data_IF_930350211192
#
_entry.id   IF_930350211192
#
_cell.length_a   1.000
_cell.length_b   1.000
_cell.length_c   1.000
_cell.angle_alpha   90.00
_cell.angle_beta   90.00
_cell.angle_gamma   90.00
#
_symmetry.space_group_name_H-M   'P 1'
#
loop_
_entity.id
_entity.type
_entity.pdbx_description
1 polymer ?
#
# COMPACT_ATOMS: atom_id res chain seq x y z
N UNK A 1 -27.90 -49.88 -24.22
CA UNK A 1 -27.88 -48.47 -24.53
C UNK A 1 -28.30 -47.41 -23.39
N UNK A 2 -27.73 -47.18 -22.67
CA UNK A 2 -28.29 -45.99 -21.68
C UNK A 2 -27.63 -45.15 -20.85
N UNK A 3 -27.31 -43.80 -21.74
CA UNK A 3 -26.39 -42.87 -21.61
C UNK A 3 -26.93 -41.70 -20.22
N UNK A 4 -26.18 -41.83 -19.37
CA UNK A 4 -26.47 -40.49 -18.41
C UNK A 4 -25.03 -39.59 -18.44
N UNK A 5 -26.36 -38.46 -18.04
CA UNK A 5 -25.33 -37.24 -18.58
C UNK A 5 -24.31 -36.32 -17.27
N UNK A 6 -23.30 -36.59 -17.58
CA UNK A 6 -22.38 -35.79 -17.22
C UNK A 6 -22.71 -34.74 -16.64
N UNK A 7 -22.50 -34.24 -15.27
CA UNK A 7 -22.85 -32.89 -14.54
C UNK A 7 -22.11 -31.85 -14.79
N UNK A 8 -22.73 -30.45 -15.30
CA UNK A 8 -22.18 -29.57 -15.62
C UNK A 8 -21.39 -28.78 -14.39
N UNK A 9 -20.05 -29.10 -14.31
CA UNK A 9 -19.15 -28.70 -13.30
C UNK A 9 -19.02 -27.09 -12.79
N UNK A 10 -19.71 -26.38 -11.50
CA UNK A 10 -20.13 -25.34 -11.22
C UNK A 10 -18.92 -24.85 -11.37
N UNK A 11 -19.47 -23.54 -12.55
CA UNK A 11 -18.16 -22.46 -12.44
C UNK A 11 -17.43 -21.95 -11.35
N UNK A 12 -16.47 -22.02 -11.13
CA UNK A 12 -15.55 -21.10 -9.53
C UNK A 12 -15.83 -19.54 -9.74
N UNK A 13 -16.31 -18.61 -8.74
CA UNK A 13 -16.31 -17.18 -8.62
C UNK A 13 -15.22 -16.95 -9.41
N UNK A 14 -15.57 -15.49 -10.40
CA UNK A 14 -14.67 -14.79 -10.67
C UNK A 14 -13.12 -14.32 -9.28
N UNK A 15 -11.78 -14.56 -9.21
CA UNK A 15 -11.03 -14.03 -8.72
C UNK A 15 -11.39 -12.29 -7.97
N UNK A 16 -11.41 -11.87 -7.23
CA UNK A 16 -11.86 -10.61 -7.37
C UNK A 16 -11.00 -10.13 -7.15
N UNK A 17 -10.63 -8.98 -8.32
CA UNK A 17 -9.30 -7.92 -8.52
C UNK A 17 -9.02 -7.25 -6.82
N UNK A 18 -7.49 -7.05 -7.01
CA UNK A 18 -6.79 -6.42 -5.73
C UNK A 18 -7.41 -5.44 -5.36
N UNK A 19 -8.72 -5.38 -4.31
CA UNK A 19 -8.89 -4.20 -3.43
C UNK A 19 -8.05 -3.08 -3.63
N UNK A 20 -8.16 -2.14 -4.32
CA UNK A 20 -7.50 -0.60 -4.01
C UNK A 20 -7.93 -0.11 -2.99
N UNK A 21 -7.53 -0.40 -2.05
CA UNK A 21 -7.61 0.55 -0.52
C UNK A 21 -7.11 1.82 -0.85
N UNK A 22 -8.10 3.07 -0.88
CA UNK A 22 -7.44 4.95 -0.92
C UNK A 22 -7.43 4.61 0.49
N UNK A 23 -6.25 4.99 1.06
CA UNK A 23 -5.81 4.97 2.15
C UNK A 23 -6.06 6.55 1.87
N UNK A 24 -6.57 7.35 3.05
CA UNK A 24 -6.51 8.44 3.34
C UNK A 24 -6.04 9.26 4.88
N UNK A 25 -5.38 10.41 4.48
CA UNK A 25 -5.59 10.99 5.48
C UNK A 25 -6.31 11.11 7.16
N UNK A 26 -7.64 10.79 6.41
CA UNK A 26 -8.47 10.78 7.47
C UNK A 26 -8.92 9.54 8.12
N UNK A 27 -8.29 8.32 7.76
CA UNK A 27 -8.21 7.06 8.04
C UNK A 27 -7.56 6.98 9.42
N UNK A 28 -6.50 8.02 9.61
CA UNK A 28 -5.00 7.79 10.39
C UNK A 28 -5.76 8.80 11.87
N UNK A 29 -5.63 8.25 13.02
CA UNK A 29 -5.77 8.25 13.94
C UNK A 29 -4.54 9.79 14.53
N UNK A 30 -4.33 11.22 13.41
CA UNK A 30 -3.77 11.83 13.77
C UNK A 30 -4.77 13.21 13.74
N UNK A 31 -4.28 14.20 14.53
CA UNK A 31 -4.65 15.38 14.31
C UNK A 31 -4.62 15.93 12.99
N UNK A 32 -5.91 17.40 12.57
CA UNK A 32 -6.32 17.37 11.75
C UNK A 32 -5.10 18.58 11.38
N UNK A 33 -4.58 18.92 11.56
CA UNK A 33 -3.10 19.31 11.10
C UNK A 33 -2.43 18.96 10.34
N UNK A 34 -1.82 17.59 11.32
CA UNK A 34 -1.46 16.67 10.95
C UNK A 34 -1.48 15.73 9.05
N UNK A 35 -3.43 15.50 9.42
CA UNK A 35 -3.55 15.05 7.97
C UNK A 35 -3.72 15.98 6.65
N UNK A 36 -3.75 17.32 7.06
CA UNK A 36 -3.45 18.43 6.23
C UNK A 36 -2.21 18.63 5.94
N UNK A 37 -1.43 18.15 6.49
CA UNK A 37 -0.11 18.18 6.10
C UNK A 37 0.63 17.11 4.87
N UNK A 38 0.17 15.71 5.70
CA UNK A 38 0.50 14.75 4.70
C UNK A 38 -0.58 14.70 3.61
N UNK A 39 -1.63 15.18 3.47
CA UNK A 39 -2.32 15.47 2.14
C UNK A 39 -1.58 16.50 1.24
N UNK A 40 -0.89 17.67 1.81
CA UNK A 40 -0.71 18.65 0.91
C UNK A 40 1.20 17.75 0.61
N UNK A 41 1.83 17.04 1.11
CA UNK A 41 2.54 16.73 1.11
C UNK A 41 2.61 15.55 -0.23
N UNK A 42 1.40 15.17 -0.20
CA UNK A 42 1.22 14.02 -1.73
C UNK A 42 0.75 14.80 -2.88
N UNK A 43 0.01 16.06 -2.94
CA UNK A 43 -0.33 16.89 -3.46
C UNK A 43 1.44 17.44 -4.62
N UNK A 44 2.06 17.41 -3.38
CA UNK A 44 2.97 18.51 -4.10
C UNK A 44 3.67 17.61 -4.55
N UNK A 45 4.27 16.27 -4.20
CA UNK A 45 4.94 15.46 -4.92
C UNK A 45 3.98 15.17 -6.06
N UNK A 46 3.02 15.08 -5.96
CA UNK A 46 2.15 14.47 -7.49
C UNK A 46 2.67 16.34 -8.48
N UNK A 47 2.43 17.41 -8.02
CA UNK A 47 2.92 18.27 -8.70
C UNK A 47 4.49 18.36 -9.44
N UNK A 48 5.18 18.09 -8.17
CA UNK A 48 6.47 18.05 -8.49
C UNK A 48 7.02 16.63 -10.18
N UNK A 49 5.55 16.14 -10.09
CA UNK A 49 6.10 14.77 -11.01
C UNK A 49 6.96 13.47 -10.09
N UNK A 50 6.63 13.52 -9.14
CA UNK A 50 7.40 12.22 -7.82
C UNK A 50 6.62 10.99 -8.63
N UNK A 51 5.11 10.81 -9.45
CA UNK A 51 4.95 9.72 -9.54
C UNK A 51 5.57 9.57 -10.75
N UNK A 52 6.04 10.26 -11.65
CA UNK A 52 6.06 10.07 -12.82
C UNK A 52 7.93 9.63 -13.31
N UNK A 53 8.39 10.17 -12.47
CA UNK A 53 9.85 9.56 -11.91
C UNK A 53 10.16 8.48 -11.38
N UNK A 54 9.31 7.69 -10.45
CA UNK A 54 8.74 6.53 -9.89
C UNK A 54 8.72 5.66 -10.79
N UNK A 55 7.30 6.27 -11.78
CA UNK A 55 7.13 5.51 -13.05
C UNK A 55 8.36 5.04 -13.65
N UNK A 56 9.23 6.06 -14.35
CA UNK A 56 9.87 5.69 -14.86
C UNK A 56 11.43 5.22 -14.19
N UNK A 57 11.63 5.39 -12.97
CA UNK A 57 12.66 4.54 -12.41
C UNK A 57 12.47 2.60 -12.36
N UNK A 58 10.82 3.08 -11.92
CA UNK A 58 10.55 1.19 -11.86
C UNK A 58 10.97 0.91 -13.30
N UNK A 59 10.17 1.19 -14.81
CA UNK A 59 10.28 0.75 -15.42
C UNK A 59 11.80 0.82 -16.09
N UNK A 60 12.96 1.57 -15.74
CA UNK A 60 13.88 0.70 -16.41
C UNK A 60 14.54 0.19 -15.56
N UNK A 61 14.23 -0.29 -14.30
CA UNK A 61 14.92 -1.79 -13.34
C UNK A 61 14.10 -2.59 -14.05
N UNK A 62 12.53 -2.56 -14.71
CA UNK A 62 12.11 -3.25 -15.34
C UNK A 62 12.89 -4.31 -16.40
N UNK A 63 13.44 -2.87 -17.05
CA UNK A 63 14.23 -3.43 -18.44
C UNK A 63 15.64 -4.13 -18.25
N UNK A 64 16.13 -3.67 -17.08
CA UNK A 64 17.46 -3.75 -16.42
C UNK A 64 17.46 -5.22 -16.45
N UNK A 65 16.27 -5.78 -15.53
CA UNK A 65 16.15 -7.16 -15.02
C UNK A 65 15.42 -7.72 -16.24
N UNK A 66 16.11 -9.74 -15.92
CA UNK A 66 15.23 -10.56 -16.44
C UNK A 66 13.87 -10.64 -16.55
N UNK A 67 13.49 -9.72 -16.19
CA UNK A 67 11.45 -10.28 -15.90
C UNK A 67 11.13 -10.14 -17.09
N UNK A 68 11.14 -9.31 -18.21
CA UNK A 68 10.89 -9.15 -19.42
C UNK A 68 10.78 -10.73 -20.35
N UNK A 69 12.03 -11.46 -19.89
CA UNK A 69 12.41 -12.49 -20.37
C UNK A 69 11.57 -13.86 -19.30
N UNK A 70 11.48 -13.87 -18.50
CA UNK A 70 10.73 -14.40 -17.50
C UNK A 70 9.35 -14.65 -18.07
N UNK A 71 8.84 -13.68 -17.58
CA UNK A 71 7.19 -13.33 -18.22
C UNK A 71 6.76 -14.06 -20.00
N UNK A 72 7.71 -13.83 -20.94
CA UNK A 72 7.45 -14.07 -21.97
C UNK A 72 7.53 -15.05 -21.79
N UNK A 73 8.51 -16.10 -21.59
CA UNK A 73 8.84 -17.68 -21.42
C UNK A 73 7.60 -17.72 -20.62
N UNK A 74 7.03 -17.66 -19.82
CA UNK A 74 5.49 -17.97 -18.55
C UNK A 74 4.21 -17.50 -19.77
N UNK A 75 4.38 -16.68 -20.31
CA UNK A 75 3.18 -16.30 -21.20
C UNK A 75 3.16 -17.47 -22.63
N UNK A 76 4.47 -17.83 -23.51
CA UNK A 76 4.98 -18.76 -23.83
C UNK A 76 3.96 -20.43 -23.64
N UNK A 77 4.77 -20.44 -22.70
CA UNK A 77 4.49 -21.66 -21.89
C UNK A 77 2.66 -22.13 -21.51
N UNK A 78 1.99 -20.92 -21.75
CA UNK A 78 0.68 -21.04 -21.28
C UNK A 78 0.39 -21.24 -22.78
N UNK A 79 0.58 -20.43 -23.69
CA UNK A 79 0.08 -20.20 -25.14
C UNK A 79 0.51 -21.70 -25.69
N UNK A 80 1.25 -22.38 -25.70
CA UNK A 80 1.50 -23.85 -25.85
C UNK A 80 0.46 -24.80 -25.26
N UNK A 81 0.16 -24.46 -24.43
CA UNK A 81 -0.46 -25.85 -23.45
C UNK A 81 -2.16 -25.24 -23.57
N UNK A 82 -2.44 -24.30 -24.12
CA UNK A 82 -3.84 -23.91 -24.81
C UNK A 82 -3.89 -24.47 -26.36
N UNK A 83 -2.64 -24.34 -27.05
CA UNK A 83 -2.73 -24.99 -28.40
C UNK A 83 -2.63 -26.30 -28.19
N UNK A 84 -1.84 -26.93 -27.55
CA UNK A 84 -1.61 -28.74 -27.46
C UNK A 84 -3.78 -28.82 -26.99
N UNK A 85 -4.40 -28.24 -26.22
CA UNK A 85 -5.44 -28.42 -25.52
C UNK A 85 -6.54 -28.26 -26.57
N UNK A 86 -6.14 -26.81 -26.87
CA UNK A 86 -7.69 -26.54 -27.81
C UNK A 86 -7.50 -26.25 -29.60
N UNK A 87 -6.42 -27.06 -29.86
CA UNK A 87 -5.59 -26.95 -31.37
C UNK A 87 -6.47 -26.78 -32.18
N UNK A 88 -7.47 -27.32 -32.61
CA UNK A 88 -8.40 -27.22 -33.90
C UNK A 88 -9.31 -25.65 -33.57
N UNK A 89 -9.22 -25.40 -32.50
CA UNK A 89 -10.18 -23.94 -32.40
C UNK A 89 -9.16 -22.79 -32.41
N UNK A 90 -8.27 -22.73 -32.27
CA UNK A 90 -6.84 -21.83 -32.08
C UNK A 90 -6.40 -21.95 -33.76
N UNK A 91 -6.52 -22.81 -34.10
CA UNK A 91 -5.62 -23.00 -35.58
C UNK A 91 -6.71 -22.35 -36.44
N UNK A 92 -7.78 -22.50 -36.28
CA UNK A 92 -8.88 -22.45 -37.67
C UNK A 92 -9.73 -21.44 -37.12
N UNK A 93 -9.21 -20.27 -36.12
CA UNK A 93 -10.20 -19.10 -35.47
C UNK A 93 -9.12 -17.91 -36.44
N UNK A 94 -10.33 -16.73 -36.54
CA UNK A 94 -9.07 -15.96 -36.86
C UNK A 94 -8.15 -15.46 -36.17
N UNK A 95 -6.81 -15.19 -36.43
CA UNK A 95 -5.85 -14.78 -35.52
C UNK A 95 -6.44 -13.94 -34.26
N UNK A 96 -6.90 -12.67 -34.04
CA UNK A 96 -7.55 -11.80 -33.11
C UNK A 96 -8.21 -12.73 -32.02
N UNK A 97 -9.18 -13.76 -32.80
CA UNK A 97 -10.02 -14.40 -31.61
C UNK A 97 -9.12 -15.90 -31.19
N UNK A 98 -8.48 -16.01 -31.71
CA UNK A 98 -7.01 -17.33 -31.34
C UNK A 98 -6.21 -16.16 -30.34
N UNK A 99 -5.94 -14.86 -30.14
CA UNK A 99 -5.07 -14.24 -29.18
C UNK A 99 -5.70 -14.04 -27.92
N UNK A 100 -7.42 -13.69 -28.64
CA UNK A 100 -8.20 -13.42 -27.15
C UNK A 100 -8.68 -14.69 -26.25
N UNK A 101 -8.73 -15.50 -26.66
CA UNK A 101 -8.84 -17.18 -26.20
C UNK A 101 -7.74 -17.30 -25.15
N UNK A 102 -6.36 -17.50 -26.10
CA UNK A 102 -5.09 -17.26 -25.20
C UNK A 102 -5.11 -16.07 -24.20
N UNK A 103 -5.43 -14.79 -24.27
CA UNK A 103 -5.19 -13.97 -23.31
C UNK A 103 -5.94 -14.21 -21.89
N UNK A 104 -7.74 -14.35 -22.26
CA UNK A 104 -8.46 -15.48 -21.25
C UNK A 104 -7.75 -16.56 -20.16
N UNK A 105 -6.79 -17.20 -21.19
CA UNK A 105 -6.22 -18.51 -20.42
C UNK A 105 -5.01 -17.89 -19.50
N UNK A 106 -4.44 -16.88 -20.10
CA UNK A 106 -3.29 -16.09 -19.06
C UNK A 106 -3.72 -15.37 -18.26
N UNK A 107 -5.00 -14.79 -18.21
CA UNK A 107 -5.36 -13.82 -17.44
C UNK A 107 -5.94 -15.26 -15.90
N UNK A 108 -6.49 -16.46 -16.57
CA UNK A 108 -6.63 -17.02 -15.45
C UNK A 108 -5.83 -17.89 -14.86
N UNK A 109 -4.62 -17.81 -16.10
CA UNK A 109 -3.13 -18.75 -14.93
C UNK A 109 -2.87 -17.96 -13.81
N UNK A 110 -2.90 -16.79 -14.02
CA UNK A 110 -2.38 -15.70 -12.25
C UNK A 110 -0.98 -15.26 -13.04
N UNK A 111 -0.60 -15.23 -14.39
CA UNK A 111 0.68 -14.36 -14.82
C UNK A 111 0.63 -12.94 -14.78
N UNK A 112 -0.68 -12.62 -14.85
CA UNK A 112 -0.45 -10.69 -14.63
C UNK A 112 -0.72 -10.54 -13.15
N UNK A 113 -1.22 -11.16 -12.88
CA UNK A 113 -1.58 -11.10 -11.43
C UNK A 113 0.25 -11.24 -10.57
N UNK A 114 1.15 -12.34 -11.41
CA UNK A 114 2.95 -12.56 -10.74
C UNK A 114 3.26 -11.08 -11.13
N UNK A 115 3.35 -10.56 -12.53
CA UNK A 115 3.46 -9.86 -12.74
C UNK A 115 3.70 -8.44 -12.37
N UNK A 116 2.58 -8.40 -11.90
CA UNK A 116 1.80 -7.07 -11.06
C UNK A 116 2.74 -6.80 -9.80
N UNK A 117 3.06 -8.18 -9.12
CA UNK A 117 3.88 -8.17 -7.56
C UNK A 117 4.89 -8.22 -8.08
N UNK A 118 5.58 -8.72 -9.06
CA UNK A 118 7.06 -8.56 -9.20
C UNK A 118 7.40 -6.62 -9.77
N UNK A 119 6.84 -5.84 -10.31
CA UNK A 119 6.44 -4.15 -10.57
C UNK A 119 6.14 -4.10 -9.12
N UNK A 120 5.45 -4.26 -7.94
CA UNK A 120 4.96 -3.55 -7.47
C UNK A 120 6.17 -3.85 -6.17
N UNK A 121 6.93 -4.82 -5.88
CA UNK A 121 7.84 -4.95 -5.43
C UNK A 121 9.57 -3.98 -6.06
N UNK A 122 9.41 -3.57 -7.54
CA UNK A 122 10.52 -2.30 -7.82
C UNK A 122 10.60 -1.10 -7.19
N UNK A 123 9.15 -1.10 -6.96
CA UNK A 123 8.56 0.29 -5.91
C UNK A 123 9.65 0.55 -4.95
N UNK A 124 10.13 1.53 -4.90
CA UNK A 124 11.28 1.76 -3.52
C UNK A 124 10.77 3.04 -2.82
N UNK A 125 9.47 2.38 -1.47
CA UNK A 125 9.41 2.85 -0.80
C UNK A 125 10.28 3.89 0.05
N UNK A 126 11.10 3.67 0.61
CA UNK A 126 12.23 4.66 1.13
C UNK A 126 12.36 5.37 0.13
N UNK A 127 13.25 5.69 -1.36
CA UNK A 127 13.50 6.43 -2.07
C UNK A 127 12.04 7.46 -2.38
N UNK A 128 10.85 7.51 -2.41
CA UNK A 128 9.93 7.96 -1.98
C UNK A 128 9.65 8.50 -0.72
N UNK A 129 10.02 8.27 0.17
CA UNK A 129 9.84 8.85 1.55
C UNK A 129 10.65 9.43 1.82
N UNK A 130 11.85 9.35 1.11
CA UNK A 130 13.47 10.40 1.45
C UNK A 130 12.70 11.85 0.22
N UNK A 131 12.27 11.18 -0.76
CA UNK A 131 11.99 12.52 -1.63
C UNK A 131 10.98 13.12 -0.64
N UNK A 132 9.93 12.54 0.13
CA UNK A 132 9.05 13.36 0.75
C UNK A 132 9.31 14.09 1.69
N UNK A 133 10.50 13.80 2.34
CA UNK A 133 11.00 14.31 3.38
C UNK A 133 11.57 15.29 2.99
N UNK A 134 12.71 15.32 1.82
CA UNK A 134 13.28 16.77 1.21
C UNK A 134 12.22 17.79 0.63
N UNK A 135 10.79 17.44 0.25
CA UNK A 135 9.75 18.01 -0.11
C UNK A 135 9.39 19.00 1.38
N UNK A 136 9.30 18.67 2.69
CA UNK A 136 8.67 18.46 3.64
C UNK A 136 10.02 19.13 4.40
N UNK A 137 11.55 19.52 4.23
CA UNK A 137 12.58 19.81 4.74
C UNK A 137 12.09 21.34 4.10
N UNK A 138 11.70 21.30 2.66
CA UNK A 138 11.83 23.06 1.56
C UNK A 138 10.28 23.44 2.55
N UNK A 139 9.36 22.75 2.46
CA UNK A 139 8.15 23.83 2.94
C UNK A 139 8.33 24.30 4.66
N UNK A 140 9.04 23.69 5.41
CA UNK A 140 8.97 24.02 7.44
C UNK A 140 10.51 24.48 7.27
N UNK A 141 11.33 24.16 7.12
CA UNK A 141 12.71 24.60 6.99
C UNK A 141 13.34 23.10 7.42
N UNK A 142 14.67 23.66 7.72
CA UNK A 142 15.64 22.09 8.12
C UNK A 142 14.99 22.03 9.33
N UNK A 143 15.81 22.71 10.67
CA UNK A 143 15.29 22.68 11.69
C UNK A 143 14.00 22.01 12.26
N UNK A 144 12.95 22.55 11.92
CA UNK A 144 11.03 22.30 11.90
C UNK A 144 11.28 20.77 11.41
N UNK A 145 12.22 20.39 10.62
CA UNK A 145 11.98 19.13 9.50
C UNK A 145 12.55 17.91 10.84
N UNK A 146 13.53 18.49 11.00
CA UNK A 146 14.44 17.58 11.78
C UNK A 146 13.79 16.83 13.28
N UNK A 147 13.35 18.46 13.40
CA UNK A 147 12.39 18.09 14.84
C UNK A 147 10.93 16.89 14.66
N UNK A 148 10.32 17.41 13.62
CA UNK A 148 9.05 16.32 13.22
C UNK A 148 9.49 14.91 12.79
N UNK A 149 10.92 14.48 12.24
CA UNK A 149 11.90 13.31 12.15
C UNK A 149 12.03 12.61 13.32
N UNK A 150 12.90 13.28 14.06
CA UNK A 150 12.80 12.76 15.33
C UNK A 150 12.15 12.57 16.55
N UNK A 151 10.58 13.50 16.83
CA UNK A 151 9.51 12.99 17.40
C UNK A 151 8.63 11.67 16.36
N UNK A 152 8.87 11.80 14.90
CA UNK A 152 8.05 10.87 14.00
C UNK A 152 8.97 9.17 14.24
N UNK A 153 10.12 9.27 14.59
CA UNK A 153 10.89 8.02 15.04
C UNK A 153 10.86 7.65 16.11
N UNK A 154 10.44 8.33 17.49
CA UNK A 154 9.94 7.22 18.76
C UNK A 154 9.56 5.76 18.26
N UNK A 155 10.54 4.54 19.00
CA UNK A 155 10.15 3.66 18.67
C UNK A 155 8.24 3.31 19.68
N UNK A 156 7.75 2.34 19.71
CA UNK A 156 6.63 1.99 20.53
C UNK A 156 6.89 1.94 21.71
N UNK A 157 8.16 1.40 22.75
CA UNK A 157 8.31 1.68 24.34
C UNK A 157 8.75 3.07 24.29
N UNK A 158 9.28 3.61 23.87
CA UNK A 158 9.46 4.73 23.92
C UNK A 158 8.45 5.55 24.23
N UNK A 159 6.95 5.19 23.33
CA UNK A 159 5.97 6.03 23.22
C UNK A 159 5.30 5.85 24.27
N UNK A 160 5.02 3.92 25.00
CA UNK A 160 4.84 3.66 25.89
C UNK A 160 5.01 4.70 27.12
N UNK A 161 6.39 4.78 27.41
CA UNK A 161 7.02 5.52 28.28
C UNK A 161 6.29 6.78 28.64
N UNK A 162 7.08 7.47 27.82
CA UNK A 162 6.35 8.75 27.36
C UNK A 162 4.97 9.15 28.09
N UNK A 163 4.09 7.70 27.54
CA UNK A 163 2.51 7.83 27.66
C UNK A 163 2.20 8.16 29.30
N UNK A 164 2.62 6.87 29.60
CA UNK A 164 2.57 6.21 31.27
C UNK A 164 3.63 7.50 32.14
N UNK A 165 4.46 8.08 31.93
CA UNK A 165 5.16 9.53 32.41
C UNK A 165 3.93 9.88 32.32
N UNK A 166 3.07 10.95 31.50
CA UNK A 166 2.14 12.01 31.23
C UNK A 166 1.13 11.38 31.89
N UNK A 167 0.87 10.21 32.03
CA UNK A 167 -0.63 9.39 32.83
C UNK A 167 -0.18 9.66 34.40
N UNK A 168 1.03 9.30 34.65
CA UNK A 168 1.48 9.59 36.33
C UNK A 168 1.17 10.88 36.79
N UNK A 169 2.18 12.38 36.19
CA UNK A 169 2.43 13.34 35.92
C UNK A 169 0.08 13.93 35.94
N UNK A 170 -0.09 13.19 35.14
CA UNK A 170 -1.81 13.98 35.79
C UNK A 170 -2.77 13.57 36.41
N UNK A 171 -1.72 12.34 36.98
CA UNK A 171 -2.48 11.41 38.18
C UNK A 171 -2.30 12.71 39.32
N UNK A 172 -0.54 12.77 39.59
CA UNK A 172 -0.36 13.40 40.70
C UNK A 172 -1.45 14.60 40.47
N UNK A 173 -0.99 15.88 39.35
CA UNK A 173 -1.38 16.65 39.52
C UNK A 173 -3.29 16.91 39.96
N UNK A 174 -3.69 15.73 39.74
CA UNK A 174 -5.04 15.36 40.78
C UNK A 174 -5.49 15.29 41.35
N UNK A 175 -4.14 14.55 42.24
CA UNK A 175 -3.99 14.27 43.54
C UNK A 175 -3.41 15.49 44.67
N UNK A 176 -2.72 16.32 44.06
CA UNK A 176 -2.35 17.70 44.34
C UNK A 176 -3.85 18.68 44.50
N UNK A 177 -4.32 18.45 43.23
CA UNK A 177 -5.64 19.51 43.25
C UNK A 177 -6.54 18.99 44.34
N UNK A 178 -6.75 17.49 44.71
CA UNK A 178 -7.44 17.12 45.92
C UNK A 178 -7.49 17.57 46.95
N UNK A 179 -5.76 17.20 46.96
CA UNK A 179 -5.21 17.73 48.48
C UNK A 179 -5.45 19.52 48.62
N UNK A 180 -5.58 20.34 48.09
CA UNK A 180 -5.95 21.52 48.38
C UNK A 180 -7.28 22.23 48.31
N UNK A 181 -8.40 21.13 47.56
CA UNK A 181 -9.43 21.04 48.23
C UNK A 181 -10.07 20.95 49.32
N UNK A 182 -9.60 19.37 49.89
CA UNK A 182 -9.54 19.61 51.31
C UNK A 182 -9.13 20.01 51.66
N UNK A 183 -7.98 20.86 52.09
CA UNK A 183 -7.79 21.48 53.18
C UNK A 183 -8.38 22.55 53.11
N UNK A 184 -8.89 23.52 51.52
CA UNK A 184 -9.73 24.59 51.60
C UNK A 184 -10.61 24.39 52.47
N UNK A 185 -11.40 23.17 52.45
CA UNK A 185 -12.31 22.70 53.26
C UNK A 185 -12.59 22.81 54.97
N UNK A 186 -11.66 22.07 54.78
CA UNK A 186 -11.11 22.25 56.82
C UNK A 186 -11.09 23.81 56.84
N UNK A 187 -10.40 24.58 56.32
CA UNK A 187 -9.98 25.92 56.78
C UNK A 187 -11.52 26.71 56.77
N UNK A 188 -12.48 25.89 55.61
CA UNK A 188 -13.79 26.78 56.12
C UNK A 188 -14.56 26.25 56.59
N UNK A 189 -14.41 25.27 57.45
CA UNK A 189 -15.16 24.54 58.50
C UNK A 189 -14.67 25.22 60.31
N UNK A 190 -13.78 25.39 60.05
CA UNK A 190 -12.97 25.96 61.49
C UNK A 190 -13.53 27.70 61.10
#
# INVERSE_FOLDING_TARGET
MSSAPIPLAEAAPPASAPVVRKFKASDLPLGSAKRTAIENLATVFKKKGGYDAERQQVWAKFETSDFEAQITKEILRVAEQELERNSHQLLHLERGKAAALIDGALERSGIYQDAEKVIAGLIDAKAIEAQLRELRRVEIGEEAAEEERLRGSKTDEEYAADTAARREERERVREELRQVEEKKRQLEEA
#
